data_IF_606158806935
#
_entry.id   IF_606158806935
#
_cell.length_a   1.000
_cell.length_b   1.000
_cell.length_c   1.000
_cell.angle_alpha   90.00
_cell.angle_beta   90.00
_cell.angle_gamma   90.00
#
_symmetry.space_group_name_H-M   'P 1'
#
loop_
_entity.id
_entity.type
_entity.pdbx_description
1 polymer ?
#
# COMPACT_ATOMS: atom_id res chain seq x y z
N UNK A 1 -0.61 13.46 29.39
CA UNK A 1 0.87 13.02 29.75
C UNK A 1 1.38 12.87 28.31
N UNK A 2 2.24 14.03 27.63
CA UNK A 2 2.83 13.87 26.36
C UNK A 2 3.45 12.61 26.63
N UNK A 3 3.15 11.77 25.72
CA UNK A 3 3.93 10.52 25.18
C UNK A 3 4.98 11.38 24.41
N UNK A 4 6.10 11.43 24.36
CA UNK A 4 6.92 12.20 23.48
C UNK A 4 7.77 10.68 22.37
N UNK A 5 7.91 10.91 21.27
CA UNK A 5 8.56 9.76 20.42
C UNK A 5 10.12 9.31 20.77
N UNK A 6 10.40 8.27 21.28
CA UNK A 6 11.46 7.87 21.35
C UNK A 6 12.40 8.42 20.66
N UNK A 7 13.49 8.65 21.43
CA UNK A 7 14.84 9.42 20.52
C UNK A 7 15.32 8.48 20.29
N UNK A 8 17.04 8.71 19.54
CA UNK A 8 17.36 7.39 18.31
C UNK A 8 18.28 6.36 18.90
N UNK A 9 18.72 6.74 20.36
CA UNK A 9 19.22 5.91 21.04
C UNK A 9 18.62 4.93 21.80
N UNK A 10 17.03 5.16 22.47
CA UNK A 10 16.12 4.49 22.81
C UNK A 10 15.54 3.55 21.66
N UNK A 11 15.10 3.80 20.22
CA UNK A 11 15.32 3.25 19.67
C UNK A 11 15.93 2.11 18.91
N UNK A 12 17.09 2.36 18.73
CA UNK A 12 18.21 1.51 18.38
C UNK A 12 18.21 0.37 19.95
N UNK A 13 18.01 0.66 21.23
CA UNK A 13 17.62 -0.32 22.51
C UNK A 13 16.79 -1.36 22.25
N UNK A 14 15.26 -0.53 21.55
CA UNK A 14 14.12 -1.54 21.38
C UNK A 14 14.13 -2.33 20.55
N UNK A 15 15.54 -2.29 19.17
CA UNK A 15 15.39 -3.05 18.20
C UNK A 15 16.71 -4.41 18.76
N UNK A 16 17.71 -4.12 19.69
CA UNK A 16 18.87 -4.59 19.64
C UNK A 16 18.09 -5.89 21.11
N UNK A 17 16.75 -5.13 21.56
CA UNK A 17 16.23 -6.10 22.71
C UNK A 17 15.00 -6.87 21.78
N UNK A 18 14.76 -6.66 20.72
CA UNK A 18 13.39 -7.26 20.23
C UNK A 18 14.07 -8.37 19.23
N UNK A 19 15.68 -8.22 18.93
CA UNK A 19 16.26 -8.83 17.95
C UNK A 19 16.65 -9.81 18.85
N UNK A 20 17.23 -10.13 19.86
CA UNK A 20 17.86 -10.95 20.85
C UNK A 20 16.37 -11.81 21.39
N UNK A 21 15.41 -10.99 21.80
CA UNK A 21 14.33 -11.76 22.15
C UNK A 21 13.81 -12.97 20.94
N UNK A 22 14.02 -12.29 19.73
CA UNK A 22 13.31 -13.07 18.56
C UNK A 22 14.60 -14.19 18.15
N UNK A 23 16.03 -13.85 18.52
CA UNK A 23 16.82 -14.90 18.28
C UNK A 23 17.61 -14.68 16.91
N UNK A 24 17.42 -13.44 17.02
CA UNK A 24 18.14 -12.83 15.11
C UNK A 24 19.09 -11.87 15.37
N UNK A 25 20.25 -12.41 14.75
CA UNK A 25 22.13 -11.70 14.40
C UNK A 25 21.12 -10.06 14.13
N UNK A 26 21.00 -9.25 14.79
CA UNK A 26 21.12 -7.52 14.29
C UNK A 26 22.41 -6.90 14.38
N UNK A 27 23.34 -6.81 13.36
CA UNK A 27 24.50 -5.78 13.79
C UNK A 27 23.96 -4.35 14.46
N UNK A 28 24.71 -4.03 14.81
CA UNK A 28 24.31 -2.76 15.44
C UNK A 28 24.56 -1.38 14.51
N UNK A 29 24.57 -1.27 13.53
CA UNK A 29 24.83 -0.65 12.53
C UNK A 29 23.89 -0.58 11.43
N UNK A 30 23.03 -1.99 11.46
CA UNK A 30 21.67 -1.98 10.70
C UNK A 30 20.78 -1.51 12.04
N UNK A 31 20.53 -1.63 13.17
CA UNK A 31 19.80 -1.20 14.44
C UNK A 31 19.65 0.57 14.28
N UNK A 32 21.28 1.01 14.29
CA UNK A 32 20.65 2.47 14.02
C UNK A 32 20.83 2.91 12.53
N UNK A 33 20.92 2.31 11.37
CA UNK A 33 20.11 2.78 10.29
C UNK A 33 18.71 2.16 10.45
N UNK A 34 17.89 1.48 10.94
CA UNK A 34 16.38 1.21 10.71
C UNK A 34 16.02 2.28 12.05
N UNK A 35 16.87 2.38 13.07
CA UNK A 35 16.20 3.59 14.26
C UNK A 35 16.33 5.40 13.38
N UNK A 36 17.18 5.27 12.63
CA UNK A 36 17.63 6.98 12.37
C UNK A 36 16.19 7.18 11.04
N UNK A 37 15.90 6.07 10.21
CA UNK A 37 14.84 5.63 8.95
C UNK A 37 13.49 5.71 9.24
N UNK A 38 13.28 5.17 11.00
CA UNK A 38 11.86 5.05 11.18
C UNK A 38 11.55 5.90 12.44
N UNK A 39 11.00 6.69 12.18
CA UNK A 39 10.70 7.90 13.50
C UNK A 39 9.47 7.98 13.88
N UNK A 40 8.33 6.96 12.95
CA UNK A 40 6.58 6.87 13.18
C UNK A 40 6.64 6.89 14.57
N UNK A 41 6.86 5.47 15.09
CA UNK A 41 6.40 4.93 16.15
C UNK A 41 7.27 3.18 16.11
N UNK A 42 7.29 2.88 17.77
CA UNK A 42 7.38 1.16 17.97
C UNK A 42 7.38 0.63 16.58
N UNK A 43 6.12 0.49 16.53
CA UNK A 43 5.20 -0.96 15.94
C UNK A 43 6.12 -0.81 14.35
N UNK A 44 6.05 0.22 13.65
CA UNK A 44 6.64 0.54 12.92
C UNK A 44 8.68 -0.25 12.85
N UNK A 45 9.24 0.28 13.92
CA UNK A 45 10.33 0.04 14.31
C UNK A 45 10.23 -1.54 14.17
N UNK A 46 9.71 -2.11 14.97
CA UNK A 46 9.49 -3.87 15.15
C UNK A 46 8.98 -3.98 14.17
N UNK A 47 8.39 -4.04 13.01
CA UNK A 47 7.73 -4.34 11.92
C UNK A 47 8.55 -4.09 10.58
N UNK A 48 9.79 -3.05 10.70
CA UNK A 48 10.89 -3.42 10.34
C UNK A 48 12.02 -4.42 10.03
N UNK A 49 11.95 -4.44 11.92
CA UNK A 49 12.67 -5.64 11.76
C UNK A 49 12.62 -7.22 11.71
N UNK A 50 11.27 -7.10 11.84
CA UNK A 50 10.58 -8.42 11.37
C UNK A 50 10.76 -9.33 9.99
N UNK A 51 10.12 -8.03 9.52
CA UNK A 51 10.80 -7.80 7.59
C UNK A 51 11.61 -8.79 6.90
N UNK A 52 12.46 -7.73 8.28
CA UNK A 52 14.52 -7.92 7.68
C UNK A 52 14.71 -9.54 7.41
N UNK A 53 14.25 -10.10 9.15
CA UNK A 53 14.40 -11.19 9.45
C UNK A 53 14.22 -12.06 8.99
N UNK A 54 12.64 -11.76 8.31
CA UNK A 54 11.84 -12.65 7.97
C UNK A 54 12.53 -12.52 6.23
N UNK A 55 13.43 -11.86 5.29
CA UNK A 55 13.32 -11.88 4.28
C UNK A 55 14.69 -12.43 4.68
N UNK A 56 16.01 -12.75 5.57
CA UNK A 56 17.19 -12.79 5.87
C UNK A 56 16.93 -14.46 5.53
N UNK A 57 16.25 -14.81 6.14
CA UNK A 57 15.59 -16.04 6.85
C UNK A 57 15.31 -17.20 5.82
N UNK A 58 14.55 -16.33 4.91
CA UNK A 58 13.59 -16.86 3.52
C UNK A 58 14.79 -17.32 2.48
N UNK A 59 15.72 -16.20 2.38
CA UNK A 59 17.00 -16.06 1.27
C UNK A 59 18.46 -16.71 2.12
N UNK A 60 18.52 -16.95 3.13
CA UNK A 60 19.35 -17.75 4.19
C UNK A 60 20.52 -16.90 4.05
N UNK A 61 20.86 -15.54 4.28
CA UNK A 61 21.72 -14.59 3.84
C UNK A 61 21.48 -13.90 5.10
N UNK A 62 22.74 -13.39 5.41
CA UNK A 62 22.96 -12.56 6.71
C UNK A 62 22.10 -11.14 6.37
N UNK A 63 21.63 -10.56 7.59
CA UNK A 63 21.47 -9.57 8.23
C UNK A 63 22.49 -8.28 7.46
N UNK A 64 22.37 -7.61 6.83
CA UNK A 64 23.74 -6.62 6.17
C UNK A 64 23.22 -5.13 6.39
N UNK A 65 24.34 -4.25 6.33
CA UNK A 65 23.46 -2.65 5.98
C UNK A 65 22.69 -2.69 4.80
N UNK A 66 23.42 -3.06 3.93
CA UNK A 66 23.25 -2.89 2.29
C UNK A 66 21.59 -3.57 2.41
N UNK A 67 21.54 -4.58 3.04
CA UNK A 67 20.06 -5.38 2.94
C UNK A 67 18.95 -4.94 3.40
N UNK A 68 19.30 -3.75 5.03
CA UNK A 68 18.67 -3.13 5.52
C UNK A 68 18.32 -1.86 4.13
N UNK A 69 19.25 -0.92 4.13
CA UNK A 69 18.93 -0.03 3.14
C UNK A 69 17.85 -0.50 1.73
N UNK A 70 18.32 -1.52 1.00
CA UNK A 70 17.54 -2.16 -0.05
C UNK A 70 16.13 -2.46 0.90
N UNK A 71 15.83 -2.68 1.58
CA UNK A 71 14.50 -3.26 1.87
C UNK A 71 13.93 -1.83 3.12
N UNK A 72 14.37 -0.83 3.47
CA UNK A 72 14.13 0.18 4.25
C UNK A 72 13.96 1.07 3.19
N UNK A 73 14.27 1.57 1.76
CA UNK A 73 14.57 2.02 0.74
C UNK A 73 12.66 1.17 0.06
N UNK A 74 12.52 0.08 -0.26
CA UNK A 74 11.31 -0.37 -0.50
C UNK A 74 10.14 -0.39 0.85
N UNK A 75 10.47 0.42 2.11
CA UNK A 75 10.09 0.52 3.29
C UNK A 75 9.45 2.19 3.39
N UNK A 76 10.73 3.28 2.47
CA UNK A 76 10.09 4.39 2.80
C UNK A 76 9.62 4.28 0.99
N UNK A 77 9.61 3.86 0.09
CA UNK A 77 8.61 3.76 -0.79
C UNK A 77 7.59 3.02 -0.88
N UNK A 78 7.58 1.85 0.39
CA UNK A 78 6.57 1.44 1.02
C UNK A 78 6.23 1.50 2.47
N UNK A 79 6.30 2.52 3.19
CA UNK A 79 5.26 3.28 3.65
C UNK A 79 4.12 3.27 2.51
N UNK A 80 3.48 1.91 3.29
CA UNK A 80 1.56 2.38 2.55
C UNK A 80 1.62 3.79 2.17
N UNK A 81 2.37 4.56 1.04
CA UNK A 81 1.44 5.31 0.33
C UNK A 81 0.47 4.53 0.21
N UNK A 82 -0.64 4.91 1.48
CA UNK A 82 -2.00 4.34 1.25
C UNK A 82 -2.43 4.74 -0.34
N UNK A 83 -2.25 3.76 -1.19
CA UNK A 83 -2.34 4.01 -2.50
C UNK A 83 -3.12 5.64 -3.06
N UNK A 84 -3.20 6.81 -2.98
CA UNK A 84 -3.41 7.90 -3.62
C UNK A 84 -4.94 7.77 -4.26
N UNK A 85 -6.19 8.19 -4.22
CA UNK A 85 -7.38 8.26 -5.15
C UNK A 85 -6.68 8.58 -6.17
N UNK A 86 -5.80 9.58 -6.49
CA UNK A 86 -5.18 10.35 -7.76
C UNK A 86 -4.29 8.75 -8.16
N UNK A 87 -3.49 8.30 -7.59
CA UNK A 87 -2.73 7.35 -8.03
C UNK A 87 -3.36 6.23 -9.15
N UNK A 88 -4.76 5.65 -7.99
CA UNK A 88 -5.49 4.98 -8.41
C UNK A 88 -6.33 5.36 -10.00
N UNK A 89 -6.33 6.35 -10.12
CA UNK A 89 -7.34 7.21 -11.17
C UNK A 89 -6.52 7.33 -12.61
N UNK A 90 -5.25 7.66 -11.84
CA UNK A 90 -4.22 8.04 -13.20
C UNK A 90 -4.21 6.65 -13.95
N UNK A 91 -3.77 5.57 -12.64
CA UNK A 91 -3.29 4.31 -13.58
C UNK A 91 -4.30 3.59 -14.46
N UNK A 92 -5.90 3.82 -13.60
CA UNK A 92 -7.31 3.41 -14.39
C UNK A 92 -7.58 3.98 -15.85
N UNK A 93 -6.98 5.31 -15.49
CA UNK A 93 -7.30 6.47 -16.78
C UNK A 93 -6.37 6.00 -18.07
N UNK A 94 -4.77 5.43 -17.57
CA UNK A 94 -4.00 5.02 -18.50
C UNK A 94 -4.26 3.48 -19.00
N UNK A 95 -4.82 2.76 -18.27
CA UNK A 95 -4.96 1.58 -18.52
C UNK A 95 -5.89 1.59 -19.56
N UNK A 96 -7.15 1.94 -19.56
CA UNK A 96 -8.18 2.28 -20.29
C UNK A 96 -7.90 3.14 -21.35
N UNK A 97 -6.90 3.56 -21.50
CA UNK A 97 -6.52 5.00 -22.46
C UNK A 97 -7.49 5.89 -23.04
N UNK A 98 -7.95 6.23 -21.32
CA UNK A 98 -8.87 7.33 -21.53
C UNK A 98 -8.23 8.96 -21.26
N UNK A 99 -9.00 9.79 -21.23
CA UNK A 99 -8.59 11.33 -21.06
C UNK A 99 -8.49 11.68 -19.98
N UNK A 100 -7.94 12.52 -18.91
CA UNK A 100 -7.53 13.06 -17.57
C UNK A 100 -8.75 13.76 -17.54
N UNK A 101 -9.66 13.42 -16.14
CA UNK A 101 -10.19 13.67 -15.63
C UNK A 101 -11.89 13.01 -15.89
N UNK A 102 -11.96 12.16 -17.74
CA UNK A 102 -13.33 11.55 -17.94
C UNK A 102 -13.63 10.77 -16.88
N UNK A 103 -12.91 10.03 -16.06
CA UNK A 103 -13.44 9.04 -14.50
C UNK A 103 -14.53 10.04 -13.77
N UNK A 104 -14.41 11.20 -13.55
CA UNK A 104 -15.35 12.15 -13.16
C UNK A 104 -16.29 12.88 -13.43
N UNK A 105 -15.83 12.50 -15.05
CA UNK A 105 -16.61 13.64 -15.71
C UNK A 105 -18.15 12.75 -15.80
N UNK A 106 -19.65 13.81 -16.47
CA UNK A 106 -21.09 13.19 -16.50
C UNK A 106 -20.90 11.96 -17.52
N UNK A 107 -19.54 12.06 -18.11
CA UNK A 107 -19.81 10.76 -19.35
C UNK A 107 -20.24 9.05 -19.24
N UNK A 108 -20.95 8.59 -19.74
CA UNK A 108 -21.73 7.40 -19.42
C UNK A 108 -21.38 6.43 -20.87
N UNK A 109 -20.35 6.53 -21.55
CA UNK A 109 -19.63 5.24 -22.42
C UNK A 109 -19.92 4.28 -21.57
N UNK A 110 -20.04 2.94 -22.20
CA UNK A 110 -19.55 1.82 -21.59
C UNK A 110 -18.13 1.69 -21.10
N UNK A 111 -17.11 1.87 -21.81
CA UNK A 111 -15.69 2.05 -21.49
C UNK A 111 -15.64 2.90 -19.86
N UNK A 112 -15.92 4.30 -20.15
CA UNK A 112 -15.72 5.07 -18.79
C UNK A 112 -16.32 3.97 -17.71
N UNK A 113 -17.65 3.94 -17.94
CA UNK A 113 -18.23 3.15 -17.04
C UNK A 113 -17.93 2.19 -16.10
N UNK A 114 -17.19 1.02 -17.01
CA UNK A 114 -16.07 0.39 -16.45
C UNK A 114 -14.79 0.59 -15.84
N UNK A 115 -14.46 1.12 -16.57
CA UNK A 115 -13.01 1.89 -15.27
C UNK A 115 -13.55 2.52 -14.21
N UNK A 116 -14.43 3.63 -14.18
CA UNK A 116 -15.08 3.66 -13.40
C UNK A 116 -15.32 3.02 -11.96
N UNK A 117 -16.16 1.87 -12.81
CA UNK A 117 -16.64 1.11 -11.28
C UNK A 117 -15.25 0.22 -10.95
N UNK A 118 -14.36 -0.15 -11.62
CA UNK A 118 -13.35 -0.96 -11.22
C UNK A 118 -12.45 0.20 -10.28
N UNK A 119 -11.88 1.34 -10.53
CA UNK A 119 -11.46 2.44 -9.85
C UNK A 119 -11.77 2.41 -8.81
N UNK A 120 -13.44 2.85 -8.14
CA UNK A 120 -14.08 2.45 -7.48
C UNK A 120 -14.14 1.44 -6.40
N UNK A 121 -13.92 0.65 -6.94
CA UNK A 121 -13.24 -0.92 -6.72
C UNK A 121 -12.23 -0.86 -5.54
N UNK A 122 -10.95 -0.24 -6.45
CA UNK A 122 -9.63 -0.61 -5.88
C UNK A 122 -9.38 0.90 -4.65
N UNK A 123 -10.06 1.73 -4.68
CA UNK A 123 -10.25 2.80 -4.00
C UNK A 123 -10.93 2.46 -2.21
N UNK A 124 -11.78 1.23 -2.87
CA UNK A 124 -12.30 0.44 -1.53
C UNK A 124 -11.46 -0.30 -0.93
N UNK A 125 -10.82 -1.14 -1.38
CA UNK A 125 -10.59 -2.79 -1.39
C UNK A 125 -8.61 -2.09 -0.75
N UNK A 126 -8.13 -1.70 -1.79
CA UNK A 126 -6.62 -1.09 -1.63
C UNK A 126 -6.55 0.69 -0.86
N UNK A 127 -7.00 1.23 -1.04
CA UNK A 127 -6.98 2.74 0.31
C UNK A 127 -7.91 2.53 1.09
N UNK A 128 -8.62 1.79 1.40
CA UNK A 128 -9.57 1.27 2.67
C UNK A 128 -10.23 2.65 2.72
N UNK A 129 -10.50 3.55 1.46
CA UNK A 129 -11.60 4.81 1.28
C UNK A 129 -12.71 4.12 1.83
N UNK A 130 -13.57 5.46 2.59
CA UNK A 130 -15.13 5.26 2.84
C UNK A 130 -15.62 5.35 1.60
N UNK A 131 -17.06 4.81 1.21
CA UNK A 131 -17.94 5.05 0.17
C UNK A 131 -18.47 6.19 -0.10
N UNK A 132 -18.98 7.04 1.12
CA UNK A 132 -19.09 8.45 0.58
C UNK A 132 -17.57 9.97 0.14
N UNK A 133 -16.09 9.32 0.94
CA UNK A 133 -14.96 9.73 0.32
C UNK A 133 -14.63 9.73 -1.03
N UNK A 134 -15.31 8.42 -1.56
CA UNK A 134 -15.19 7.59 -2.90
C UNK A 134 -15.99 8.34 -3.88
N UNK A 135 -17.01 8.21 -3.84
CA UNK A 135 -18.28 9.33 -4.47
C UNK A 135 -17.80 10.63 -4.35
N UNK A 136 -17.52 11.73 -3.20
CA UNK A 136 -16.81 12.93 -3.47
C UNK A 136 -15.69 13.04 -4.51
N UNK A 137 -14.65 11.98 -4.34
CA UNK A 137 -13.61 12.19 -5.22
C UNK A 137 -14.10 11.66 -6.76
N UNK A 138 -14.58 11.12 -6.88
CA UNK A 138 -15.25 10.65 -7.78
C UNK A 138 -16.17 11.51 -8.85
N UNK A 139 -16.07 12.91 -8.40
CA UNK A 139 -16.84 14.10 -8.98
C UNK A 139 -18.51 14.21 -8.37
N UNK A 140 -18.45 13.96 -7.19
CA UNK A 140 -19.95 13.98 -6.10
C UNK A 140 -20.93 13.41 -6.73
N UNK A 141 -20.41 12.07 -6.62
CA UNK A 141 -21.27 10.53 -6.83
C UNK A 141 -21.92 10.31 -5.81
N UNK A 142 -23.27 9.89 -5.43
CA UNK A 142 -23.68 9.29 -4.25
C UNK A 142 -22.94 7.80 -3.69
N UNK A 143 -23.17 7.55 -2.31
CA UNK A 143 -22.17 6.66 -1.76
C UNK A 143 -22.71 5.50 -2.41
N UNK A 144 -24.08 5.23 -2.57
CA UNK A 144 -24.69 4.20 -2.86
C UNK A 144 -24.59 3.85 -4.52
N UNK A 145 -24.22 4.79 -5.21
CA UNK A 145 -23.56 4.24 -6.48
C UNK A 145 -22.13 3.67 -5.86
N UNK A 146 -21.41 4.35 -5.64
CA UNK A 146 -20.19 3.74 -5.28
C UNK A 146 -20.21 1.95 -4.56
N UNK A 147 -21.08 1.65 -3.63
CA UNK A 147 -21.47 0.35 -3.05
C UNK A 147 -21.88 -0.26 -4.50
N UNK A 148 -22.93 0.26 -5.47
CA UNK A 148 -22.71 -0.43 -6.48
C UNK A 148 -21.78 -1.17 -7.33
N UNK A 149 -20.87 -0.01 -7.91
CA UNK A 149 -20.30 -0.44 -8.41
C UNK A 149 -19.16 -1.24 -8.00
N UNK A 150 -18.93 -0.99 -7.01
CA UNK A 150 -17.86 -1.84 -5.84
C UNK A 150 -19.05 -3.62 -5.97
N UNK A 151 -19.81 -4.02 -6.11
CA UNK A 151 -20.71 -5.11 -6.10
C UNK A 151 -20.76 -5.50 -7.51
N UNK A 152 -20.90 -4.75 -8.43
CA UNK A 152 -20.80 -5.06 -9.84
C UNK A 152 -19.26 -5.95 -10.04
N UNK A 153 -18.17 -4.88 -9.89
CA UNK A 153 -16.81 -5.85 -10.37
C UNK A 153 -16.66 -6.79 -9.13
N UNK A 154 -16.94 -6.91 -8.13
CA UNK A 154 -16.78 -8.28 -7.38
C UNK A 154 -17.82 -9.16 -7.84
N UNK A 155 -18.73 -9.28 -8.39
CA UNK A 155 -19.44 -10.34 -9.26
C UNK A 155 -18.69 -10.96 -10.20
N UNK A 156 -17.73 -9.77 -11.55
CA UNK A 156 -17.56 -9.90 -12.56
C UNK A 156 -16.57 -10.63 -12.13
N UNK A 157 -15.45 -10.17 -11.24
CA UNK A 157 -14.20 -10.83 -11.01
C UNK A 157 -14.38 -12.62 -10.57
N UNK A 158 -15.69 -12.83 -9.85
CA UNK A 158 -16.21 -14.27 -9.78
C UNK A 158 -16.87 -14.87 -11.05
N UNK A 159 -17.45 -14.57 -11.75
CA UNK A 159 -17.95 -14.65 -13.14
C UNK A 159 -17.09 -14.81 -14.41
N UNK A 160 -16.16 -13.92 -13.95
CA UNK A 160 -15.24 -13.74 -15.76
C UNK A 160 -13.73 -13.92 -15.41
N UNK A 161 -12.84 -15.00 -15.82
CA UNK A 161 -11.46 -15.28 -15.63
C UNK A 161 -10.13 -14.10 -16.28
N UNK A 162 -11.14 -13.31 -17.39
CA UNK A 162 -10.43 -12.62 -18.43
C UNK A 162 -10.49 -11.44 -17.39
N UNK A 163 -11.70 -11.00 -16.87
CA UNK A 163 -11.92 -9.83 -16.14
C UNK A 163 -11.04 -9.60 -14.89
N UNK A 164 -10.72 -11.14 -14.16
CA UNK A 164 -9.89 -10.97 -13.20
C UNK A 164 -8.28 -10.92 -12.91
N UNK A 165 -8.57 -11.55 -14.35
CA UNK A 165 -6.73 -11.35 -14.29
C UNK A 165 -5.93 -9.87 -14.81
N UNK A 166 -6.87 -8.94 -15.82
CA UNK A 166 -6.76 -7.61 -16.06
C UNK A 166 -6.95 -7.54 -14.79
N UNK A 167 -7.60 -7.48 -13.67
CA UNK A 167 -7.80 -6.40 -12.08
C UNK A 167 -6.24 -6.85 -11.66
N UNK A 168 -6.05 -8.50 -11.40
CA UNK A 168 -4.84 -8.45 -11.05
C UNK A 168 -3.48 -8.23 -11.28
N UNK A 169 -3.62 -7.82 -13.32
CA UNK A 169 -2.65 -6.99 -13.45
C UNK A 169 -2.31 -5.44 -13.05
N UNK A 170 -3.41 -5.15 -13.08
CA UNK A 170 -3.75 -3.34 -12.51
C UNK A 170 -3.11 -3.48 -11.71
N UNK A 171 -3.62 -4.52 -10.39
CA UNK A 171 -3.60 -4.25 -9.04
C UNK A 171 -1.51 -4.31 -8.71
N UNK A 172 -1.03 -5.38 -9.37
CA UNK A 172 0.70 -5.06 -9.44
C UNK A 172 0.93 -4.00 -9.55
N UNK A 173 0.83 -3.61 -11.12
CA UNK A 173 0.82 -2.02 -11.26
C UNK A 173 1.02 -1.25 -10.61
N UNK A 174 0.14 -1.34 -9.23
CA UNK A 174 0.12 -0.33 -8.65
C UNK A 174 0.61 -0.42 -7.06
N UNK A 175 2.10 -1.67 -7.35
CA UNK A 175 2.54 -1.99 -6.03
C UNK A 175 1.71 -2.87 -5.25
N UNK A 176 0.60 -3.43 -5.49
CA UNK A 176 -0.33 -4.47 -4.64
C UNK A 176 -0.62 -5.62 -5.24
N UNK A 177 0.75 -6.34 -4.84
CA UNK A 177 0.90 -8.00 -5.35
C UNK A 177 1.26 -8.55 -4.01
#
# INVERSE_FOLDING_TARGET
ADIQAPDTETRVAILERRARDEGVDLPMEVASLIASKIDSNIRDLEGALTRLSAYASLNRCNITPELAEKLLANLQTGTDKALSLEDIEQRITVHFGLKPGELKARRRTRKVAEARHLAMYIMRTRASTSFPSIGDFMGGRDHSTVIHACRSVERRIKDDQRYRSMVETILRSLGCG
#
